data_IF_755774634146
#
_entry.id   IF_755774634146
#
_cell.length_a   1.000
_cell.length_b   1.000
_cell.length_c   1.000
_cell.angle_alpha   90.00
_cell.angle_beta   90.00
_cell.angle_gamma   90.00
#
_symmetry.space_group_name_H-M   'P 1'
#
loop_
_entity.id
_entity.type
_entity.pdbx_description
1 polymer ?
#
# COMPACT_ATOMS: atom_id res chain seq x y z
N UNK A 1 -11.48 -39.14 -36.41
CA UNK A 1 -11.80 -39.10 -35.68
C UNK A 1 -13.26 -39.33 -35.35
N UNK A 2 -13.48 -40.37 -34.50
CA UNK A 2 -14.82 -40.81 -34.53
C UNK A 2 -15.89 -40.13 -33.07
N UNK A 3 -16.30 -38.92 -33.64
CA UNK A 3 -17.27 -38.38 -32.45
C UNK A 3 -17.99 -39.69 -31.79
N UNK A 4 -17.07 -40.11 -30.72
CA UNK A 4 -18.31 -41.02 -29.48
C UNK A 4 -19.56 -40.29 -29.00
N UNK A 5 -21.03 -40.32 -29.13
CA UNK A 5 -21.79 -39.85 -28.63
C UNK A 5 -22.23 -40.29 -27.00
N UNK A 6 -21.22 -40.85 -26.43
CA UNK A 6 -21.16 -40.54 -24.77
C UNK A 6 -20.63 -39.20 -24.74
N UNK A 7 -20.08 -38.00 -25.46
CA UNK A 7 -19.81 -36.87 -24.82
C UNK A 7 -20.43 -35.75 -24.58
N UNK A 8 -22.18 -35.80 -24.84
CA UNK A 8 -23.13 -35.06 -24.33
C UNK A 8 -23.50 -34.35 -23.72
N UNK A 9 -22.87 -35.13 -22.25
CA UNK A 9 -23.21 -34.35 -20.79
C UNK A 9 -21.34 -34.43 -19.83
N UNK A 10 -20.37 -33.60 -20.33
CA UNK A 10 -19.55 -34.52 -19.56
C UNK A 10 -19.29 -32.62 -18.48
N UNK A 11 -18.88 -33.22 -17.50
CA UNK A 11 -18.38 -32.05 -16.67
C UNK A 11 -17.11 -32.16 -16.23
N UNK A 12 -16.23 -31.28 -17.09
CA UNK A 12 -14.91 -31.17 -16.30
C UNK A 12 -14.71 -30.15 -15.67
N UNK A 13 -13.55 -29.88 -14.86
CA UNK A 13 -12.73 -28.54 -14.03
C UNK A 13 -13.34 -27.06 -14.89
N UNK A 14 -12.12 -27.67 -16.29
CA UNK A 14 -12.22 -26.40 -17.10
C UNK A 14 -13.64 -26.16 -17.81
N UNK A 15 -14.10 -27.33 -18.25
CA UNK A 15 -15.31 -27.02 -19.13
C UNK A 15 -16.60 -27.50 -19.17
N UNK A 16 -17.66 -27.11 -19.06
CA UNK A 16 -19.01 -27.74 -18.93
C UNK A 16 -20.08 -27.93 -20.37
N UNK A 17 -19.65 -29.03 -21.04
CA UNK A 17 -20.57 -29.34 -22.13
C UNK A 17 -21.75 -30.12 -21.67
N UNK A 18 -22.91 -29.19 -22.82
CA UNK A 18 -24.49 -29.86 -22.67
C UNK A 18 -25.29 -29.44 -23.81
N UNK A 19 -26.05 -30.35 -24.31
CA UNK A 19 -26.68 -30.42 -25.46
C UNK A 19 -25.55 -30.15 -26.87
N UNK A 20 -23.97 -30.18 -26.74
CA UNK A 20 -23.22 -30.38 -27.89
C UNK A 20 -22.58 -28.89 -27.53
N UNK A 21 -22.80 -28.13 -26.43
CA UNK A 21 -21.86 -26.88 -26.59
C UNK A 21 -21.62 -27.00 -25.42
N UNK A 22 -20.32 -26.45 -25.15
CA UNK A 22 -19.28 -26.54 -24.05
C UNK A 22 -19.19 -24.73 -23.90
N UNK A 23 -19.08 -24.71 -22.45
CA UNK A 23 -18.66 -23.58 -21.33
C UNK A 23 -17.55 -23.54 -20.55
N UNK A 24 -16.60 -22.58 -20.73
CA UNK A 24 -15.45 -22.62 -20.16
C UNK A 24 -15.41 -22.02 -18.90
N UNK A 25 -14.81 -22.57 -17.58
CA UNK A 25 -14.64 -22.05 -16.64
C UNK A 25 -13.08 -20.96 -16.81
N UNK A 26 -13.56 -19.50 -17.46
CA UNK A 26 -12.41 -18.66 -17.60
C UNK A 26 -11.18 -18.32 -16.98
N UNK A 27 -10.99 -18.79 -15.99
CA UNK A 27 -9.66 -18.47 -14.98
C UNK A 27 -8.67 -19.70 -15.65
N UNK A 28 -9.56 -20.93 -15.90
CA UNK A 28 -8.51 -21.86 -16.15
C UNK A 28 -8.53 -22.09 -17.85
N UNK A 29 -9.22 -22.11 -18.37
CA UNK A 29 -9.84 -22.10 -19.94
C UNK A 29 -9.96 -21.32 -20.57
N UNK A 30 -10.26 -20.95 -21.79
CA UNK A 30 -10.77 -19.92 -22.65
C UNK A 30 -10.84 -20.71 -24.03
N UNK A 31 -10.47 -21.91 -24.27
CA UNK A 31 -10.52 -22.04 -25.34
C UNK A 31 -11.38 -23.63 -26.17
N UNK A 32 -11.84 -23.81 -27.38
CA UNK A 32 -12.79 -24.98 -27.62
C UNK A 32 -13.91 -24.55 -26.59
N UNK A 33 -14.31 -23.18 -26.28
CA UNK A 33 -15.83 -22.36 -25.28
C UNK A 33 -16.91 -21.61 -26.03
N UNK A 34 -17.54 -21.11 -25.82
CA UNK A 34 -18.57 -20.38 -26.52
C UNK A 34 -18.57 -19.19 -26.29
N UNK A 35 -17.43 -18.98 -24.66
CA UNK A 35 -17.27 -17.64 -24.52
C UNK A 35 -15.82 -16.80 -25.24
N UNK A 36 -15.04 -17.97 -25.83
CA UNK A 36 -14.27 -18.31 -26.44
C UNK A 36 -13.59 -16.73 -26.79
N UNK A 37 -14.16 -16.02 -27.73
CA UNK A 37 -14.01 -14.89 -28.82
C UNK A 37 -13.68 -13.72 -27.51
N UNK A 38 -14.61 -13.81 -26.66
CA UNK A 38 -15.06 -12.96 -25.44
C UNK A 38 -14.07 -12.61 -24.62
N UNK A 39 -13.53 -14.11 -23.96
CA UNK A 39 -12.56 -13.74 -23.29
C UNK A 39 -11.11 -13.80 -23.71
N UNK A 40 -10.87 -13.85 -25.24
CA UNK A 40 -9.69 -13.82 -25.43
C UNK A 40 -9.50 -11.88 -25.36
N UNK A 41 -10.20 -11.32 -25.87
CA UNK A 41 -10.51 -9.63 -25.77
C UNK A 41 -10.43 -9.05 -24.27
N UNK A 42 -11.39 -10.03 -23.48
CA UNK A 42 -11.09 -9.33 -22.43
C UNK A 42 -9.60 -9.85 -21.52
N UNK A 43 -8.82 -10.68 -21.74
CA UNK A 43 -7.40 -10.83 -21.46
C UNK A 43 -6.91 -9.77 -22.32
N UNK A 44 -6.83 -9.58 -23.35
CA UNK A 44 -5.91 -8.75 -24.13
C UNK A 44 -6.07 -7.35 -23.71
N UNK A 45 -7.02 -6.98 -23.07
CA UNK A 45 -7.14 -5.30 -22.61
C UNK A 45 -6.73 -5.44 -20.78
N UNK A 46 -6.82 -6.67 -20.26
CA UNK A 46 -6.28 -6.66 -18.90
C UNK A 46 -4.74 -6.69 -19.08
N UNK A 47 -4.42 -6.96 -19.97
CA UNK A 47 -2.67 -7.07 -20.72
C UNK A 47 -2.47 -5.78 -20.99
N UNK A 48 -3.37 -5.14 -21.52
CA UNK A 48 -2.79 -4.15 -21.81
C UNK A 48 -2.70 -2.57 -20.62
N UNK A 49 -4.04 -2.67 -19.49
CA UNK A 49 -4.26 -2.04 -19.03
C UNK A 49 -3.01 -2.34 -17.43
N UNK A 50 -2.88 -3.62 -17.79
CA UNK A 50 -1.88 -4.05 -16.47
C UNK A 50 0.00 -3.38 -16.68
N UNK A 51 0.07 -3.56 -18.16
CA UNK A 51 1.26 -3.52 -19.14
C UNK A 51 1.12 -1.44 -18.47
N UNK A 52 0.35 -0.52 -18.99
CA UNK A 52 0.05 0.54 -18.64
C UNK A 52 -0.02 1.05 -16.79
N UNK A 53 -0.29 -0.17 -16.27
CA UNK A 53 0.13 0.48 -14.79
C UNK A 53 1.29 0.19 -14.60
N UNK A 54 1.98 -1.11 -14.98
CA UNK A 54 3.55 -1.31 -14.55
C UNK A 54 4.05 -0.04 -15.07
N UNK A 55 4.34 0.29 -16.15
CA UNK A 55 5.01 1.35 -16.59
C UNK A 55 4.79 2.51 -15.76
N UNK A 56 3.91 2.91 -15.51
CA UNK A 56 4.01 4.63 -14.81
C UNK A 56 4.42 3.90 -13.16
N UNK A 57 3.82 2.55 -12.85
CA UNK A 57 4.16 1.74 -11.50
C UNK A 57 5.78 2.25 -11.40
N UNK A 58 6.66 1.35 -12.37
CA UNK A 58 7.72 1.31 -12.51
C UNK A 58 8.74 3.00 -12.36
N UNK A 59 7.93 3.92 -13.21
CA UNK A 59 9.14 5.01 -13.55
C UNK A 59 8.73 5.69 -12.14
N UNK A 60 7.40 5.90 -11.23
CA UNK A 60 7.45 6.35 -10.28
C UNK A 60 8.14 6.11 -8.81
N UNK A 61 8.63 4.56 -8.86
CA UNK A 61 8.99 3.47 -7.69
C UNK A 61 10.07 4.14 -8.09
N UNK A 62 11.18 3.95 -9.73
CA UNK A 62 12.49 4.45 -9.53
C UNK A 62 12.80 5.91 -9.00
N UNK A 63 11.67 6.71 -9.22
CA UNK A 63 12.07 8.13 -8.92
C UNK A 63 11.90 8.36 -7.60
N UNK A 64 11.21 7.66 -6.76
CA UNK A 64 10.77 7.93 -5.49
C UNK A 64 12.17 7.36 -4.39
N UNK A 65 12.42 5.83 -4.90
CA UNK A 65 13.31 4.93 -3.63
C UNK A 65 15.03 5.38 -4.74
N UNK A 66 15.26 5.04 -5.83
CA UNK A 66 16.00 5.83 -6.10
C UNK A 66 17.00 7.07 -6.45
N UNK A 67 16.11 7.69 -6.83
CA UNK A 67 16.27 9.02 -6.98
C UNK A 67 16.43 9.95 -6.09
N UNK A 68 15.19 9.56 -5.47
CA UNK A 68 14.99 10.46 -3.72
C UNK A 68 15.41 10.08 -2.45
N UNK A 69 16.13 8.97 -2.86
CA UNK A 69 16.56 7.79 -1.51
C UNK A 69 15.79 7.44 -0.94
N UNK A 70 14.42 7.60 -1.20
CA UNK A 70 13.54 6.96 0.05
C UNK A 70 13.65 5.04 0.32
N UNK A 71 13.66 5.01 1.56
CA UNK A 71 13.96 3.42 2.17
C UNK A 71 12.01 2.78 2.04
N UNK A 72 11.79 1.72 1.48
CA UNK A 72 10.46 1.53 1.35
C UNK A 72 10.46 0.90 3.30
N UNK A 73 11.38 0.51 3.74
CA UNK A 73 10.75 0.57 5.37
C UNK A 73 11.63 1.43 6.13
N UNK A 74 10.57 2.08 7.37
CA UNK A 74 11.55 2.67 8.65
C UNK A 74 12.42 1.66 9.11
N UNK A 75 13.53 1.98 10.20
CA UNK A 75 14.67 1.77 10.97
C UNK A 75 13.73 1.39 11.88
N UNK A 76 13.72 -0.18 12.55
CA UNK A 76 13.00 -0.09 13.98
C UNK A 76 13.16 0.34 14.67
N UNK A 77 12.62 0.44 15.79
CA UNK A 77 12.93 1.32 16.77
C UNK A 77 12.22 0.41 17.72
N UNK A 78 13.25 -0.06 18.60
CA UNK A 78 13.12 -1.42 19.45
C UNK A 78 11.37 -1.65 19.94
N UNK A 79 10.67 -0.04 20.55
CA UNK A 79 9.61 -0.09 20.75
C UNK A 79 8.33 0.11 19.97
N UNK A 80 8.45 0.15 19.05
CA UNK A 80 7.91 1.02 17.65
C UNK A 80 7.33 -0.32 16.98
N UNK A 81 7.09 -1.63 17.12
CA UNK A 81 6.76 -2.87 16.76
C UNK A 81 7.03 -3.14 14.97
N UNK A 82 7.22 -4.07 14.30
CA UNK A 82 8.08 -4.87 13.29
C UNK A 82 7.54 -4.14 11.84
N UNK A 83 6.54 -3.71 11.91
CA UNK A 83 6.07 -3.44 10.29
C UNK A 83 5.71 -2.04 10.47
N UNK A 84 6.72 -1.40 9.64
CA UNK A 84 6.78 -0.09 9.97
C UNK A 84 7.05 0.20 7.88
N UNK A 85 6.03 -0.16 7.39
CA UNK A 85 5.97 0.68 5.93
C UNK A 85 6.32 1.77 5.60
N UNK A 86 6.63 2.52 4.06
CA UNK A 86 6.21 3.06 3.88
C UNK A 86 5.07 3.10 3.17
N UNK A 87 3.79 3.37 3.25
CA UNK A 87 2.42 2.83 2.28
C UNK A 87 2.55 2.92 1.52
N UNK A 88 3.20 4.36 0.78
CA UNK A 88 2.80 4.68 -1.06
C UNK A 88 3.96 3.73 -1.42
N UNK A 89 5.20 3.70 -0.79
CA UNK A 89 6.31 2.77 -1.83
C UNK A 89 6.26 1.37 -1.76
N UNK A 90 6.21 0.86 -0.88
CA UNK A 90 5.60 -0.30 -0.71
C UNK A 90 4.18 -0.85 -1.24
N UNK A 91 3.14 0.00 -1.38
CA UNK A 91 2.15 -0.28 -2.00
C UNK A 91 2.17 -0.69 -3.37
N UNK A 92 3.27 0.65 -3.61
CA UNK A 92 3.63 0.62 -5.26
C UNK A 92 4.15 -0.69 -5.85
N UNK A 93 5.28 -0.95 -5.33
CA UNK A 93 5.74 -2.15 -5.43
C UNK A 93 5.02 -3.59 -5.64
N UNK A 94 4.20 -3.82 -4.82
CA UNK A 94 3.12 -4.68 -4.40
C UNK A 94 2.26 -4.45 -6.03
N UNK A 95 1.50 -3.47 -6.21
CA UNK A 95 0.90 -3.24 -6.99
C UNK A 95 1.48 -3.34 -8.76
N UNK A 96 2.71 -3.25 -8.53
CA UNK A 96 3.56 -3.34 -9.90
C UNK A 96 3.63 -4.80 -9.82
N UNK A 97 4.52 -6.10 -8.97
CA UNK A 97 4.02 -7.10 -8.90
C UNK A 97 2.92 -7.91 -8.93
N UNK A 98 1.80 -7.04 -8.67
CA UNK A 98 0.31 -7.59 -8.84
C UNK A 98 0.15 -7.66 -10.78
N UNK A 99 0.54 -6.58 -11.19
CA UNK A 99 0.51 -6.56 -12.38
C UNK A 99 1.61 -7.44 -13.48
N UNK A 100 2.49 -7.17 -13.06
CA UNK A 100 3.33 -8.61 -13.66
C UNK A 100 2.72 -9.68 -13.86
N UNK A 101 2.65 -10.11 -12.52
CA UNK A 101 1.79 -11.61 -12.29
C UNK A 101 0.58 -11.37 -13.23
N UNK A 102 -0.71 -10.39 -13.33
CA UNK A 102 -1.50 -10.83 -13.68
C UNK A 102 -1.56 -10.31 -15.11
N UNK A 103 -0.27 -9.69 -16.01
CA UNK A 103 0.20 -9.98 -17.84
C UNK A 103 0.56 -11.27 -17.88
N UNK A 104 1.42 -12.29 -16.77
CA UNK A 104 1.87 -13.35 -16.89
C UNK A 104 0.59 -14.65 -17.30
N UNK A 105 0.00 -14.37 -16.09
CA UNK A 105 -1.73 -14.75 -15.75
C UNK A 105 -2.08 -15.01 -17.17
N UNK A 106 -2.61 -13.69 -17.34
CA UNK A 106 -3.47 -13.48 -18.82
C UNK A 106 -2.63 -14.44 -19.94
N UNK A 107 -1.41 -13.83 -20.32
CA UNK A 107 -1.03 -14.25 -21.00
C UNK A 107 -0.43 -15.87 -21.10
N UNK A 108 -0.45 -16.49 -20.09
CA UNK A 108 -0.43 -18.49 -19.99
C UNK A 108 -1.98 -18.61 -20.43
N UNK A 109 -2.78 -17.68 -20.56
CA UNK A 109 -4.45 -18.38 -20.82
C UNK A 109 -4.55 -17.99 -22.41
N UNK A 110 -4.30 -17.26 -23.03
CA UNK A 110 -4.17 -16.07 -23.99
C UNK A 110 -3.22 -16.85 -24.91
N UNK A 111 -2.01 -18.07 -24.84
CA UNK A 111 -1.25 -18.84 -25.33
C UNK A 111 -1.43 -20.08 -25.27
N UNK A 112 -2.50 -20.32 -24.67
CA UNK A 112 -2.53 -21.99 -24.05
C UNK A 112 -1.13 -22.28 -23.60
N UNK A 113 0.18 -22.22 -23.03
CA UNK A 113 1.01 -22.40 -22.91
C UNK A 113 1.26 -23.62 -21.87
N UNK A 114 0.30 -23.83 -21.39
CA UNK A 114 0.68 -25.01 -20.12
C UNK A 114 -0.59 -25.60 -20.79
N UNK A 115 -0.88 -27.01 -21.52
CA UNK A 115 -2.66 -27.15 -21.96
C UNK A 115 -2.34 -28.20 -20.97
N UNK A 116 -3.29 -29.01 -20.25
CA UNK A 116 -3.65 -29.91 -19.05
C UNK A 116 -3.08 -29.18 -17.62
N UNK A 117 -2.03 -28.47 -17.49
CA UNK A 117 -1.56 -27.77 -16.55
C UNK A 117 -2.51 -27.34 -15.52
N UNK A 118 -3.13 -27.52 -14.88
CA UNK A 118 -4.37 -27.45 -14.03
C UNK A 118 -4.17 -26.34 -12.88
N UNK A 119 -2.53 -27.41 -12.34
CA UNK A 119 -2.17 -27.12 -11.09
C UNK A 119 -1.69 -25.35 -11.14
N UNK A 120 -0.69 -25.11 -12.35
CA UNK A 120 0.46 -23.77 -12.84
C UNK A 120 -1.37 -22.74 -12.97
N UNK A 121 -2.22 -23.22 -13.74
CA UNK A 121 -3.00 -21.76 -14.34
C UNK A 121 -3.94 -21.45 -12.72
N UNK A 122 -4.42 -22.42 -11.81
CA UNK A 122 -4.88 -22.61 -10.66
C UNK A 122 -4.17 -21.28 -10.06
N UNK A 123 -2.71 -21.79 -9.79
CA UNK A 123 -1.99 -21.13 -8.85
C UNK A 123 -1.72 -19.93 -9.58
N UNK A 124 -1.34 -19.31 -10.81
CA UNK A 124 -0.96 -18.11 -11.32
C UNK A 124 -2.34 -17.50 -11.05
N UNK A 125 -3.49 -17.61 -11.28
CA UNK A 125 -4.90 -17.09 -11.16
C UNK A 125 -4.90 -16.32 -9.90
N UNK A 126 -4.87 -17.33 -8.89
CA UNK A 126 -4.61 -16.90 -7.60
C UNK A 126 -3.68 -16.07 -6.72
N UNK A 127 -2.10 -16.33 -7.22
CA UNK A 127 -1.19 -15.94 -7.06
C UNK A 127 -0.76 -14.30 -6.75
N UNK A 128 -1.47 -13.95 -8.28
CA UNK A 128 -1.89 -12.71 -8.81
C UNK A 128 -1.99 -11.78 -7.76
N UNK A 129 -3.40 -12.23 -6.95
CA UNK A 129 -4.45 -11.29 -6.25
C UNK A 129 -3.86 -11.03 -4.24
N UNK A 130 -2.64 -12.10 -4.39
CA UNK A 130 -2.25 -11.86 -3.21
C UNK A 130 -1.59 -10.61 -3.20
N UNK A 131 -0.79 -10.33 -4.34
CA UNK A 131 0.02 -8.79 -4.45
C UNK A 131 -0.80 -7.51 -4.00
N UNK A 132 -1.93 -7.82 -4.90
CA UNK A 132 -3.03 -7.16 -4.90
C UNK A 132 -3.73 -6.72 -3.55
N UNK A 133 -4.07 -7.33 -2.78
CA UNK A 133 -4.71 -7.68 -1.96
C UNK A 133 -3.75 -6.83 -0.78
N UNK A 134 -2.37 -7.35 -0.72
CA UNK A 134 -1.57 -7.53 0.48
C UNK A 134 -0.59 -5.82 -0.30
N UNK A 135 -0.81 -5.33 -1.58
CA UNK A 135 -0.56 -3.48 -1.16
C UNK A 135 -1.74 -2.89 -0.84
N UNK A 136 -3.06 -2.95 -0.96
CA UNK A 136 -4.05 -2.27 -0.08
C UNK A 136 -4.04 -2.37 1.24
N UNK A 137 -3.75 -3.67 1.83
CA UNK A 137 -3.37 -3.88 3.61
C UNK A 137 -2.08 -3.02 4.06
N UNK A 138 -0.71 -3.51 3.51
CA UNK A 138 0.61 -2.53 3.80
C UNK A 138 0.35 -0.78 3.25
N UNK A 139 -0.83 -0.43 2.21
CA UNK A 139 -1.01 1.00 2.19
C UNK A 139 -1.96 1.18 3.67
N UNK A 140 -2.59 0.89 3.91
CA UNK A 140 -3.36 0.72 5.39
C UNK A 140 -3.05 0.71 6.65
N UNK A 141 -2.10 -0.10 7.00
CA UNK A 141 -1.33 -0.64 7.71
C UNK A 141 -0.37 0.79 8.34
N UNK A 142 0.12 0.94 7.30
CA UNK A 142 1.58 2.09 6.90
C UNK A 142 0.64 3.83 7.67
N UNK A 143 -0.87 3.85 6.89
CA UNK A 143 -1.60 5.27 7.83
C UNK A 143 -2.36 4.95 8.83
N UNK A 144 -2.96 3.96 9.32
CA UNK A 144 -2.85 3.55 10.51
C UNK A 144 -1.70 4.20 11.41
N UNK A 145 -0.65 3.39 11.34
CA UNK A 145 0.37 3.76 12.19
C UNK A 145 1.08 5.37 11.90
N UNK A 146 1.07 5.38 11.03
CA UNK A 146 1.51 7.43 10.79
C UNK A 146 0.01 8.12 12.07
N UNK A 147 -0.78 7.74 11.69
CA UNK A 147 -2.22 8.51 12.80
C UNK A 147 -1.96 7.78 14.41
N UNK A 148 -1.21 6.87 14.59
CA UNK A 148 -1.13 6.29 15.82
C UNK A 148 -0.32 7.10 16.55
N UNK A 149 1.20 7.54 16.09
CA UNK A 149 1.99 8.38 16.91
C UNK A 149 1.77 9.62 16.95
N UNK A 150 1.22 10.01 15.77
CA UNK A 150 0.43 11.67 15.75
C UNK A 150 -0.26 12.36 16.70
N UNK A 151 -1.39 11.45 17.24
CA UNK A 151 -2.29 11.43 17.85
C UNK A 151 -2.37 11.09 19.75
N UNK A 152 -1.34 11.83 20.39
CA UNK A 152 -1.16 10.80 21.75
C UNK A 152 -2.29 11.40 22.84
N UNK A 153 -3.28 12.13 22.10
CA UNK A 153 -3.94 12.80 22.94
C UNK A 153 -5.31 12.80 23.07
N UNK A 154 -6.19 12.19 22.06
CA UNK A 154 -7.51 12.24 21.65
C UNK A 154 -8.06 10.68 21.45
N UNK A 155 -8.34 10.06 21.51
CA UNK A 155 -9.34 8.56 21.14
C UNK A 155 -8.24 7.17 20.88
N UNK A 156 -9.34 6.64 20.93
CA UNK A 156 -9.12 4.89 21.57
C UNK A 156 -8.49 4.53 19.93
N UNK A 157 -7.09 4.20 19.71
CA UNK A 157 -6.43 4.13 18.38
C UNK A 157 -5.75 2.46 18.89
N UNK A 158 -6.06 1.59 18.11
CA UNK A 158 -5.34 0.56 18.46
C UNK A 158 -4.01 0.39 18.59
N UNK A 159 -3.70 -0.38 19.34
CA UNK A 159 -1.57 0.16 19.97
C UNK A 159 -1.11 -0.61 17.93
N UNK A 160 0.20 -0.25 18.02
CA UNK A 160 0.73 -0.58 17.05
C UNK A 160 1.15 -2.31 16.89
N UNK A 161 1.54 -3.02 18.10
CA UNK A 161 1.49 -4.15 18.16
C UNK A 161 0.22 -5.02 17.24
N UNK A 162 -1.18 -4.39 18.12
CA UNK A 162 -2.19 -4.97 17.54
C UNK A 162 -2.44 -5.24 16.00
N UNK A 163 -2.07 -3.91 15.35
CA UNK A 163 -1.85 -3.31 13.86
C UNK A 163 -0.91 -4.20 13.46
N UNK A 164 -0.09 -4.50 13.51
CA UNK A 164 1.28 -5.57 13.22
C UNK A 164 0.57 -6.86 12.95
N UNK A 165 -0.06 -7.32 13.79
CA UNK A 165 -0.67 -8.71 14.04
C UNK A 165 -1.52 -8.72 12.94
N UNK A 166 -2.60 -7.84 13.24
CA UNK A 166 -3.88 -7.63 12.00
C UNK A 166 -3.38 -7.59 10.66
N UNK A 167 -2.20 -6.54 10.68
CA UNK A 167 -1.85 -6.47 9.18
C UNK A 167 -1.09 -7.51 8.50
N UNK A 168 0.14 -8.55 9.61
CA UNK A 168 0.67 -9.97 8.70
C UNK A 168 -0.32 -10.68 8.74
N UNK A 169 -1.37 -11.44 9.57
CA UNK A 169 -2.58 -11.92 9.10
C UNK A 169 -3.04 -11.46 7.96
N UNK A 170 -3.30 -10.37 7.85
CA UNK A 170 -4.37 -9.83 6.51
C UNK A 170 -3.41 -9.96 5.32
N UNK A 171 -2.39 -10.21 5.18
CA UNK A 171 -1.16 -10.14 4.10
C UNK A 171 -1.01 -11.58 4.36
N UNK A 172 -0.57 -12.11 5.23
CA UNK A 172 0.03 -13.48 4.72
C UNK A 172 -1.75 -14.70 4.56
N UNK A 173 -2.77 -14.42 5.20
CA UNK A 173 -3.79 -15.10 5.07
C UNK A 173 -4.07 -15.31 3.65
N UNK A 174 -4.34 -14.66 2.69
CA UNK A 174 -4.63 -15.02 1.41
C UNK A 174 -3.50 -16.24 0.80
N UNK A 175 -2.23 -15.57 1.23
CA UNK A 175 -1.24 -16.76 0.79
C UNK A 175 -1.38 -18.41 1.38
N UNK A 176 -1.29 -18.27 2.75
CA UNK A 176 -1.69 -19.38 3.31
C UNK A 176 -2.77 -20.35 3.04
N UNK A 177 -3.96 -19.77 3.17
CA UNK A 177 -5.01 -20.57 2.86
C UNK A 177 -4.92 -20.62 1.20
N UNK A 178 -5.75 -19.92 0.67
CA UNK A 178 -5.87 -19.20 -0.59
C UNK A 178 -4.97 -20.74 -2.09
N UNK A 179 -3.80 -19.90 -1.46
CA UNK A 179 -2.96 -20.86 -2.03
C UNK A 179 -2.71 -22.35 -2.48
N UNK A 180 -2.81 -22.79 -1.27
CA UNK A 180 -2.75 -24.57 -1.17
C UNK A 180 -4.08 -25.08 -1.78
N UNK A 181 -4.85 -23.97 -0.96
CA UNK A 181 -6.77 -24.41 -1.93
C UNK A 181 -7.11 -24.73 -3.44
N UNK A 182 -6.31 -23.73 -4.31
CA UNK A 182 -6.08 -23.53 -5.55
C UNK A 182 -4.78 -24.39 -6.43
N UNK A 183 -4.01 -25.02 -5.18
CA UNK A 183 -3.01 -26.10 -6.00
C UNK A 183 -3.82 -27.15 -5.88
N UNK A 184 -4.10 -27.66 -4.99
CA UNK A 184 -4.99 -28.89 -4.34
C UNK A 184 -6.87 -29.23 -5.24
N UNK A 185 -7.28 -27.67 -5.29
CA UNK A 185 -8.14 -27.65 -6.51
C UNK A 185 -7.81 -28.27 -8.06
N UNK A 186 -6.43 -27.90 -8.23
CA UNK A 186 -6.26 -28.26 -9.67
C UNK A 186 -5.26 -29.76 -9.51
N UNK A 187 -4.76 -29.86 -8.49
CA UNK A 187 -4.56 -31.67 -8.58
C UNK A 187 -5.44 -32.59 -8.35
N UNK A 188 -6.82 -32.10 -7.74
CA UNK A 188 -7.78 -33.17 -8.09
C UNK A 188 -8.21 -33.09 -8.91
N UNK A 189 -8.59 -32.18 -9.77
CA UNK A 189 -9.14 -32.12 -11.32
C UNK A 189 -7.83 -33.13 -12.42
N UNK A 190 -6.33 -32.93 -12.32
CA UNK A 190 -5.61 -33.71 -13.03
C UNK A 190 -5.68 -35.04 -12.66
N UNK A 191 -6.29 -35.57 -11.25
CA UNK A 191 -7.00 -36.79 -10.62
C UNK A 191 -8.43 -37.45 -11.18
N UNK A 192 -8.85 -36.61 -12.26
CA UNK A 192 -10.42 -36.55 -12.35
C UNK A 192 -11.49 -36.83 -10.90
N UNK A 193 -10.26 -36.43 -9.95
CA UNK A 193 -11.52 -35.94 -8.43
C UNK A 193 -12.65 -34.64 -8.57
N UNK A 194 -13.13 -34.35 -10.06
CA UNK A 194 -13.66 -32.99 -10.48
C UNK A 194 -14.59 -32.70 -9.25
N UNK A 195 -15.77 -33.31 -8.68
CA UNK A 195 -16.44 -33.20 -7.20
C UNK A 195 -15.55 -32.52 -6.12
N UNK A 196 -14.74 -33.20 -5.49
CA UNK A 196 -13.75 -32.86 -4.81
C UNK A 196 -12.85 -31.15 -4.98
N UNK A 197 -12.60 -31.06 -6.45
CA UNK A 197 -11.72 -29.78 -6.77
C UNK A 197 -12.95 -28.88 -6.59
N UNK A 198 -14.11 -29.20 -7.33
CA UNK A 198 -14.78 -28.00 -7.10
C UNK A 198 -15.45 -27.57 -5.54
N UNK A 199 -15.53 -28.50 -4.58
CA UNK A 199 -15.52 -28.02 -3.08
C UNK A 199 -14.08 -27.09 -3.09
N UNK A 200 -13.26 -27.51 -3.32
CA UNK A 200 -12.09 -26.36 -2.66
C UNK A 200 -11.68 -25.27 -3.49
N UNK A 201 -12.72 -25.15 -4.99
CA UNK A 201 -12.49 -23.99 -5.47
C UNK A 201 -13.86 -23.02 -4.76
N UNK A 202 -15.01 -23.58 -4.27
CA UNK A 202 -15.92 -22.94 -3.82
C UNK A 202 -15.74 -22.77 -2.09
N UNK A 203 -15.35 -23.56 -1.51
CA UNK A 203 -14.15 -23.31 -0.06
C UNK A 203 -13.42 -21.95 -0.16
N UNK A 204 -12.20 -21.70 -1.29
CA UNK A 204 -11.29 -20.96 -1.47
C UNK A 204 -11.78 -19.45 -1.46
N UNK A 205 -12.72 -19.45 -2.94
CA UNK A 205 -13.67 -18.44 -2.92
C UNK A 205 -14.62 -17.54 -2.02
N UNK A 206 -15.34 -18.59 -0.81
CA UNK A 206 -15.84 -17.96 0.10
C UNK A 206 -14.33 -17.36 1.26
N UNK A 207 -13.73 -18.15 1.54
CA UNK A 207 -12.40 -17.73 2.27
C UNK A 207 -12.04 -16.22 1.79
N UNK A 208 -11.89 -16.30 0.16
CA UNK A 208 -11.74 -14.87 -0.38
C UNK A 208 -12.81 -13.80 0.22
N UNK A 209 -14.28 -14.30 -0.09
CA UNK A 209 -15.36 -13.19 0.26
C UNK A 209 -14.91 -12.74 1.94
N UNK A 210 -15.04 -13.57 2.82
CA UNK A 210 -14.35 -13.25 4.03
C UNK A 210 -13.23 -12.16 4.35
N UNK A 211 -12.57 -12.64 3.70
CA UNK A 211 -11.07 -11.67 3.54
C UNK A 211 -11.34 -10.31 3.27
N UNK A 212 -11.79 -10.48 1.86
CA UNK A 212 -11.99 -9.06 1.05
C UNK A 212 -12.89 -8.29 1.64
N UNK A 213 -14.23 -9.07 2.28
CA UNK A 213 -15.28 -8.15 3.13
C UNK A 213 -14.33 -7.51 4.27
N UNK A 214 -14.08 -8.28 5.60
CA UNK A 214 -13.40 -7.87 5.99
C UNK A 214 -12.58 -7.03 6.27
N UNK A 215 -11.53 -7.25 5.07
CA UNK A 215 -10.51 -5.25 4.84
C UNK A 215 -11.27 -4.59 3.86
N UNK A 216 -12.10 -4.63 3.42
CA UNK A 216 -12.85 -3.62 2.60
C UNK A 216 -14.26 -2.59 3.86
N UNK A 217 -14.58 -3.47 4.94
CA UNK A 217 -14.73 -2.66 6.20
C UNK A 217 -13.87 -2.50 6.82
N UNK A 218 -12.89 -2.77 6.99
CA UNK A 218 -11.89 -2.03 7.49
C UNK A 218 -11.56 -0.83 7.10
N UNK A 219 -11.16 -0.95 6.15
CA UNK A 219 -10.88 0.29 5.15
C UNK A 219 -11.89 0.93 5.01
N UNK A 220 -13.17 0.63 4.72
CA UNK A 220 -14.28 1.78 5.20
C UNK A 220 -14.21 2.61 6.56
N UNK A 221 -14.00 1.82 7.79
CA UNK A 221 -13.86 2.27 8.85
C UNK A 221 -12.90 2.68 9.53
N UNK A 222 -12.01 2.46 8.98
CA UNK A 222 -10.67 3.61 8.95
C UNK A 222 -10.47 4.82 8.30
N UNK A 223 -11.15 4.75 6.54
CA UNK A 223 -11.28 5.65 6.20
C UNK A 223 -11.97 7.17 6.45
N UNK A 224 -13.54 6.40 6.98
CA UNK A 224 -14.59 7.56 7.43
C UNK A 224 -13.73 7.67 8.55
N UNK A 225 -13.16 7.48 9.41
CA UNK A 225 -12.66 7.80 10.31
C UNK A 225 -11.26 9.08 10.05
N UNK A 226 -10.37 8.22 9.68
CA UNK A 226 -9.27 9.30 9.06
C UNK A 226 -9.87 10.45 8.50
N UNK A 227 -10.74 10.88 6.94
CA UNK A 227 -11.63 12.01 6.95
C UNK A 227 -12.25 12.80 7.58
N UNK A 228 -12.60 12.40 9.09
CA UNK A 228 -13.07 12.91 10.51
C UNK A 228 -12.44 14.18 11.10
N UNK A 229 -11.05 13.28 11.14
CA UNK A 229 -10.16 14.04 12.00
C UNK A 229 -9.21 14.98 11.05
N UNK A 230 -9.23 14.31 10.19
CA UNK A 230 -8.52 15.42 8.98
C UNK A 230 -9.29 16.63 8.58
N UNK A 231 -10.49 16.69 9.03
CA UNK A 231 -11.94 17.52 8.87
C UNK A 231 -11.53 18.56 9.85
N UNK A 232 -11.35 17.96 10.94
CA UNK A 232 -11.04 18.60 12.59
C UNK A 232 -9.88 19.50 12.41
N UNK A 233 -8.64 18.67 12.14
CA UNK A 233 -7.46 19.52 11.96
C UNK A 233 -7.31 20.44 10.81
N UNK A 234 -7.77 20.36 10.04
CA UNK A 234 -8.12 21.14 8.91
C UNK A 234 -9.05 22.47 9.49
N UNK A 235 -10.12 22.67 10.13
CA UNK A 235 -10.57 23.63 10.71
C UNK A 235 -9.83 24.70 11.87
N UNK A 236 -9.07 23.88 12.55
CA UNK A 236 -8.13 24.31 12.97
C UNK A 236 -7.24 25.17 12.86
N UNK A 237 -6.02 24.42 11.93
CA UNK A 237 -4.75 25.01 10.89
C UNK A 237 -5.38 26.24 10.08
N UNK A 238 -7.01 26.18 9.66
CA UNK A 238 -7.54 27.18 8.68
C UNK A 238 -7.24 28.70 9.14
N UNK A 239 -6.30 29.00 10.80
CA UNK A 239 -6.50 30.43 11.25
C UNK A 239 -5.40 30.66 10.61
N UNK A 240 -4.46 29.89 10.26
CA UNK A 240 -3.04 30.35 10.39
C UNK A 240 -1.58 30.46 8.73
N UNK A 241 -2.25 29.68 8.29
CA UNK A 241 -1.90 30.38 6.83
C UNK A 241 -1.98 28.95 5.76
N UNK A 242 -2.08 29.29 4.27
CA UNK A 242 -1.72 28.96 3.13
C UNK A 242 -2.63 27.59 2.97
N UNK A 243 -3.33 27.28 3.05
CA UNK A 243 -4.10 25.73 2.86
C UNK A 243 -4.29 25.21 1.83
N UNK A 244 -3.96 25.05 0.54
CA UNK A 244 -4.27 24.63 -0.61
C UNK A 244 -3.44 23.69 -0.63
N UNK A 245 -1.99 23.09 -0.34
CA UNK A 245 -1.19 22.13 -0.65
C UNK A 245 -1.81 20.81 0.41
N UNK A 246 -2.38 21.54 1.74
CA UNK A 246 -3.16 20.11 3.02
C UNK A 246 -4.26 19.82 1.94
N UNK A 247 -5.16 21.04 1.66
CA UNK A 247 -6.51 20.33 1.02
C UNK A 247 -6.27 19.25 0.17
N UNK A 248 -5.12 19.64 -0.97
CA UNK A 248 -4.59 18.64 -2.11
C UNK A 248 -4.46 17.33 -1.62
N UNK A 249 -3.46 17.42 -0.30
CA UNK A 249 -3.10 15.98 0.35
C UNK A 249 -4.10 15.07 0.93
N UNK A 250 -5.17 15.77 1.60
CA UNK A 250 -6.68 15.28 2.24
C UNK A 250 -7.18 14.57 0.87
N UNK A 251 -7.53 15.10 -0.38
CA UNK A 251 -8.23 14.69 -1.41
C UNK A 251 -7.62 13.59 -1.96
N UNK A 252 -6.03 13.87 -2.12
CA UNK A 252 -5.86 12.10 -2.70
C UNK A 252 -6.12 11.31 -1.70
N UNK A 253 -5.84 11.21 -0.15
CA UNK A 253 -6.28 9.96 0.63
C UNK A 253 -7.42 10.07 0.37
N UNK A 254 -8.47 10.54 0.36
CA UNK A 254 -10.42 10.30 0.21
C UNK A 254 -10.44 9.95 -1.17
N UNK A 255 -9.77 9.84 -2.49
CA UNK A 255 -10.07 9.16 -3.32
C UNK A 255 -9.54 7.93 -3.65
N UNK A 256 -7.82 7.43 -2.91
CA UNK A 256 -7.48 6.43 -3.00
C UNK A 256 -7.93 5.60 -1.57
N UNK A 257 -8.66 6.01 -0.81
CA UNK A 257 -9.70 5.11 -0.05
C UNK A 257 -11.18 4.45 -0.43
N UNK A 258 -11.48 5.71 -1.13
CA UNK A 258 -12.87 5.79 -1.93
C UNK A 258 -12.45 4.72 -3.08
N UNK A 259 -11.75 4.76 -3.88
CA UNK A 259 -11.33 3.77 -5.00
C UNK A 259 -11.17 2.26 -4.59
N UNK A 260 -10.31 2.02 -3.40
CA UNK A 260 -10.39 0.97 -2.40
C UNK A 260 -11.13 0.21 -1.56
N UNK A 261 -12.19 1.23 -1.35
CA UNK A 261 -13.73 0.73 -0.64
C UNK A 261 -14.33 0.06 -1.73
N UNK A 262 -14.60 0.58 -2.77
CA UNK A 262 -15.49 0.77 -4.28
C UNK A 262 -15.18 -1.00 -4.76
N UNK A 263 -13.95 -0.79 -4.89
CA UNK A 263 -13.18 -2.37 -5.45
C UNK A 263 -13.28 -3.38 -4.45
N UNK A 264 -13.18 -3.63 -3.45
CA UNK A 264 -13.13 -4.53 -2.73
C UNK A 264 -14.52 -4.56 -2.36
N UNK A 265 -15.58 -4.13 -2.19
CA UNK A 265 -16.92 -4.26 -1.80
C UNK A 265 -17.56 -4.82 -3.37
N UNK A 266 -16.97 -4.41 -4.55
CA UNK A 266 -17.21 -5.18 -5.80
C UNK A 266 -16.43 -6.63 -6.10
N UNK A 267 -15.76 -6.81 -5.75
CA UNK A 267 -15.11 -8.02 -5.97
C UNK A 267 -15.30 -8.99 -4.86
N UNK A 268 -15.82 -8.59 -3.66
CA UNK A 268 -16.12 -9.32 -2.56
C UNK A 268 -17.64 -9.75 -3.11
N UNK A 269 -18.87 -8.88 -3.85
CA UNK A 269 -20.04 -8.95 -4.35
C UNK A 269 -19.90 -10.43 -5.47
N UNK A 270 -18.62 -10.30 -6.50
CA UNK A 270 -18.23 -10.71 -7.70
C UNK A 270 -17.84 -12.69 -6.96
N UNK A 271 -17.21 -12.65 -5.73
CA UNK A 271 -16.64 -13.68 -5.12
C UNK A 271 -17.55 -14.31 -4.19
N UNK A 272 -19.15 -13.87 -3.67
CA UNK A 272 -19.77 -14.36 -3.22
C UNK A 272 -20.93 -15.03 -4.07
N UNK A 273 -21.16 -13.81 -5.53
CA UNK A 273 -22.24 -14.56 -6.60
C UNK A 273 -21.59 -16.08 -6.94
N UNK A 274 -19.92 -16.27 -7.12
CA UNK A 274 -19.62 -17.13 -8.06
C UNK A 274 -19.42 -18.80 -7.19
N UNK A 275 -19.00 -17.83 -5.77
CA UNK A 275 -19.76 -19.43 -4.73
C UNK A 275 -20.83 -19.68 -4.57
N UNK A 276 -21.86 -18.89 -4.36
CA UNK A 276 -22.95 -19.83 -4.66
C UNK A 276 -23.60 -20.69 -5.94
N UNK A 277 -23.45 -19.51 -7.00
CA UNK A 277 -23.85 -19.71 -8.61
C UNK A 277 -23.08 -20.02 -9.48
N UNK A 278 -21.82 -20.62 -9.39
CA UNK A 278 -20.19 -20.90 -9.72
C UNK A 278 -21.10 -21.73 -11.42
N UNK A 279 -21.94 -22.95 -11.28
CA UNK A 279 -22.18 -23.67 -12.10
C UNK A 279 -22.97 -23.12 -13.49
N UNK A 280 -24.00 -22.28 -12.78
CA UNK A 280 -25.15 -21.87 -13.22
C UNK A 280 -24.13 -20.08 -13.74
N UNK A 281 -23.32 -19.66 -13.55
CA UNK A 281 -22.75 -19.00 -14.01
C UNK A 281 -22.12 -19.27 -15.12
N UNK A 282 -21.13 -20.46 -15.02
CA UNK A 282 -20.59 -21.00 -16.09
C UNK A 282 -21.62 -21.45 -17.92
N UNK A 283 -22.64 -22.03 -17.21
CA UNK A 283 -23.71 -22.85 -18.12
C UNK A 283 -23.95 -20.95 -18.63
N UNK A 284 -24.34 -19.96 -17.92
CA UNK A 284 -24.78 -18.66 -18.77
C UNK A 284 -23.55 -17.80 -19.43
N UNK A 285 -23.69 -17.79 -20.79
CA UNK A 285 -22.29 -17.57 -21.37
C UNK A 285 -22.45 -15.65 -21.17
N UNK A 286 -23.81 -15.06 -20.85
CA UNK A 286 -23.89 -13.57 -20.91
C UNK A 286 -22.91 -13.51 -19.18
N UNK A 287 -23.64 -14.32 -18.29
CA UNK A 287 -23.42 -14.38 -17.18
C UNK A 287 -21.54 -14.84 -17.03
N UNK A 288 -20.87 -15.65 -17.16
CA UNK A 288 -19.75 -16.17 -17.54
C UNK A 288 -18.76 -14.83 -18.07
N UNK A 289 -19.19 -14.01 -19.18
CA UNK A 289 -18.32 -13.07 -19.68
C UNK A 289 -18.55 -11.97 -18.81
N UNK A 290 -20.07 -11.43 -17.86
CA UNK A 290 -19.71 -10.49 -17.02
C UNK A 290 -18.86 -10.84 -16.10
N UNK A 291 -19.03 -11.91 -15.41
CA UNK A 291 -18.14 -11.66 -14.46
C UNK A 291 -16.72 -11.92 -14.50
N UNK A 292 -16.40 -12.46 -15.79
CA UNK A 292 -14.82 -12.66 -16.24
C UNK A 292 -14.23 -11.68 -16.31
N UNK A 293 -15.24 -11.14 -17.15
CA UNK A 293 -14.62 -9.82 -17.24
C UNK A 293 -14.03 -8.76 -16.11
N UNK A 294 -15.76 -8.44 -15.48
CA UNK A 294 -15.29 -7.75 -14.06
C UNK A 294 -14.09 -8.27 -13.21
N UNK A 295 -13.83 -9.87 -13.01
CA UNK A 295 -12.65 -10.29 -12.14
C UNK A 295 -11.72 -10.02 -13.01
N UNK A 296 -11.54 -10.07 -14.39
CA UNK A 296 -9.81 -9.44 -15.01
C UNK A 296 -9.57 -8.27 -15.11
N UNK A 297 -10.26 -7.51 -15.39
CA UNK A 297 -10.29 -5.95 -15.51
C UNK A 297 -10.05 -5.45 -13.96
N UNK A 298 -11.08 -5.36 -13.07
CA UNK A 298 -11.39 -4.41 -11.34
C UNK A 298 -9.90 -4.42 -11.12
N UNK A 299 -9.14 -5.34 -10.77
CA UNK A 299 -7.97 -5.35 -10.05
C UNK A 299 -6.93 -4.35 -10.58
N UNK A 300 -6.60 -4.68 -11.68
CA UNK A 300 -5.67 -3.88 -12.50
C UNK A 300 -6.10 -2.39 -13.21
N UNK A 301 -7.42 -2.32 -13.29
CA UNK A 301 -7.80 -0.72 -13.30
C UNK A 301 -7.97 -0.15 -12.01
N UNK A 302 -8.29 -0.78 -10.76
CA UNK A 302 -7.89 -0.28 -9.51
C UNK A 302 -6.68 0.19 -9.25
N UNK A 303 -5.89 -1.06 -9.57
CA UNK A 303 -4.58 0.10 -9.47
C UNK A 303 -3.87 0.56 -10.56
N UNK A 304 -4.03 1.10 -11.40
CA UNK A 304 -4.17 1.91 -12.13
C UNK A 304 -4.93 3.11 -12.10
N UNK A 305 -6.00 3.58 -11.26
CA UNK A 305 -6.72 4.64 -10.75
C UNK A 305 -5.62 4.74 -9.45
N UNK A 306 -5.44 3.60 -8.60
CA UNK A 306 -4.39 4.40 -7.29
C UNK A 306 -3.06 5.45 -7.68
N UNK A 307 -2.55 4.32 -8.74
CA UNK A 307 -1.31 4.91 -9.18
C UNK A 307 -1.18 6.56 -9.75
N UNK A 308 -2.40 6.64 -10.35
CA UNK A 308 -2.81 8.09 -11.70
C UNK A 308 -3.05 9.14 -10.23
N UNK A 309 -4.20 8.79 -9.33
CA UNK A 309 -4.25 9.45 -8.61
C UNK A 309 -2.81 10.19 -6.86
N UNK A 310 -2.26 8.75 -7.26
CA UNK A 310 -1.01 9.55 -6.93
C UNK A 310 0.04 10.72 -7.84
N UNK A 311 0.06 10.24 -8.40
CA UNK A 311 0.63 10.82 -9.89
C UNK A 311 0.62 12.60 -10.18
N UNK A 312 -1.42 12.49 -10.51
CA UNK A 312 -2.02 13.90 -10.13
C UNK A 312 -1.90 15.03 -9.23
N UNK A 313 -0.94 14.73 -8.38
CA UNK A 313 -0.41 15.89 -7.22
C UNK A 313 0.12 17.24 -7.98
N UNK A 314 -0.29 18.13 -8.28
CA UNK A 314 0.22 18.84 -9.13
C UNK A 314 1.51 20.28 -7.80
N UNK A 315 1.12 19.94 -7.02
CA UNK A 315 1.66 20.68 -5.80
C UNK A 315 2.97 20.01 -4.86
N UNK A 316 3.61 19.27 -5.18
CA UNK A 316 4.82 18.60 -4.64
C UNK A 316 6.19 19.87 -4.76
N UNK A 317 5.54 21.37 -4.75
CA UNK A 317 6.93 21.91 -4.84
C UNK A 317 7.00 21.90 -3.23
N UNK A 318 7.73 21.04 -2.91
CA UNK A 318 9.16 21.21 -1.33
C UNK A 318 8.30 21.66 0.25
N UNK A 319 7.52 20.77 0.45
CA UNK A 319 7.09 20.85 2.14
C UNK A 319 7.77 19.38 2.62
N UNK A 320 9.11 19.86 2.64
CA UNK A 320 9.36 18.32 3.65
C UNK A 320 9.08 17.79 4.80
N UNK A 321 8.07 19.24 5.19
CA UNK A 321 7.16 19.28 6.91
C UNK A 321 6.56 18.31 7.10
N UNK A 322 5.65 17.80 5.83
CA UNK A 322 4.82 16.74 5.61
C UNK A 322 5.33 15.06 5.46
N UNK A 323 6.54 14.50 5.28
CA UNK A 323 7.66 13.76 5.06
C UNK A 323 7.82 13.99 6.83
N UNK A 324 6.87 13.85 7.90
CA UNK A 324 7.65 13.45 8.77
C UNK A 324 8.88 12.94 9.41
N UNK A 325 9.39 14.19 9.59
CA UNK A 325 11.55 14.11 10.29
C UNK A 325 11.19 14.06 11.28
N UNK A 326 10.94 12.45 11.67
CA UNK A 326 11.41 11.91 12.94
C UNK A 326 13.07 12.12 13.29
N UNK A 327 13.50 13.36 12.64
CA UNK A 327 14.93 13.52 13.44
C UNK A 327 14.51 13.43 14.78
N UNK A 328 15.27 12.60 15.70
CA UNK A 328 15.43 11.75 17.17
C UNK A 328 15.95 13.06 17.69
N UNK A 329 15.29 13.43 18.64
CA UNK A 329 16.33 14.52 19.74
C UNK A 329 16.97 13.69 20.41
N UNK A 330 17.95 13.32 20.13
CA UNK A 330 19.11 12.44 20.65
C UNK A 330 20.25 13.95 20.88
N UNK A 331 19.87 14.33 21.56
CA UNK A 331 21.26 15.78 22.58
C UNK A 331 20.68 15.52 23.93
N UNK A 332 21.42 14.57 24.66
CA UNK A 332 22.49 14.89 25.13
C UNK A 332 22.86 15.02 26.38
N UNK A 333 22.14 14.80 27.37
CA UNK A 333 22.17 14.45 28.83
C UNK A 333 23.72 14.49 29.16
N UNK A 334 24.26 15.13 29.16
CA UNK A 334 25.55 15.00 29.70
C UNK A 334 26.33 16.85 30.30
N UNK A 335 26.32 16.76 31.56
CA UNK A 335 26.48 17.71 32.50
C UNK A 335 25.27 18.28 33.28
N UNK A 336 24.78 18.13 34.40
CA UNK A 336 25.52 18.40 35.51
C UNK A 336 25.19 18.18 36.41
N UNK A 337 26.50 18.03 37.63
CA UNK A 337 26.30 18.29 38.74
C UNK A 337 25.21 18.87 40.07
N UNK A 338 24.41 18.77 40.99
CA UNK A 338 24.21 19.16 41.81
C UNK A 338 23.87 18.19 43.08
N UNK A 339 24.43 17.89 43.76
CA UNK A 339 24.42 17.30 45.36
C UNK A 339 23.66 18.63 46.01
N UNK A 340 22.79 18.31 46.51
CA UNK A 340 22.23 18.49 47.99
C UNK A 340 21.21 18.01 48.61
N UNK A 341 21.45 17.05 49.57
CA UNK A 341 20.66 17.37 50.84
C UNK A 341 19.55 15.96 51.20
N UNK A 342 19.82 15.30 51.77
CA UNK A 342 18.43 14.70 53.14
C UNK A 342 18.05 15.06 53.56
N UNK A 343 16.81 14.94 53.80
CA UNK A 343 16.07 14.96 55.06
C UNK A 343 15.04 14.05 55.52
N UNK A 344 15.19 13.16 56.23
CA UNK A 344 14.17 12.19 56.44
C UNK A 344 13.03 12.91 57.65
N UNK A 345 11.69 12.41 57.43
CA UNK A 345 10.90 11.65 58.62
C UNK A 345 9.44 10.93 57.85
N UNK A 346 8.86 9.91 58.45
CA UNK A 346 7.78 9.62 57.80
C UNK A 346 6.55 10.23 58.47
N UNK A 347 4.96 10.35 58.24
CA UNK A 347 4.14 9.24 59.34
C UNK A 347 3.19 9.37 58.27
N UNK A 348 2.02 8.08 58.36
CA UNK A 348 0.73 7.61 58.27
C UNK A 348 -0.16 8.62 58.05
N UNK A 349 -1.22 8.52 56.59
CA UNK A 349 -2.17 8.53 57.25
C UNK A 349 -3.48 7.96 55.97
N UNK A 350 -4.37 6.65 56.53
CA UNK A 350 -5.28 6.20 55.59
C UNK A 350 -6.44 6.86 55.79
N UNK A 351 -7.35 7.24 54.56
CA UNK A 351 -8.58 8.52 54.76
C UNK A 351 -9.24 7.61 53.54
N UNK A 352 -9.86 6.79 53.22
CA UNK A 352 -11.10 6.88 52.60
C UNK A 352 -12.07 8.30 52.51
N UNK A 353 -12.73 8.40 51.52
CA UNK A 353 -14.14 9.08 50.96
C UNK A 353 -14.35 9.82 50.03
N UNK A 354 -14.89 9.60 48.86
CA UNK A 354 -15.95 10.04 48.15
C UNK A 354 -16.28 12.07 48.41
N UNK A 355 -16.09 12.36 46.99
CA UNK A 355 -17.33 13.39 46.48
C UNK A 355 -16.95 14.19 45.31
N UNK A 356 -17.66 13.76 44.40
CA UNK A 356 -17.68 14.36 42.85
C UNK A 356 -18.21 16.12 43.33
N UNK A 357 -17.25 16.77 42.84
CA UNK A 357 -17.41 17.87 41.85
C UNK A 357 -16.41 18.84 40.71
N UNK A 358 -16.46 19.36 39.89
CA UNK A 358 -15.19 20.21 39.31
C UNK A 358 -14.38 19.59 38.38
N UNK A 359 -14.88 19.52 37.20
CA UNK A 359 -13.75 19.52 36.04
C UNK A 359 -14.40 20.35 35.23
N UNK A 360 -14.50 22.20 35.24
CA UNK A 360 -14.88 22.80 33.96
C UNK A 360 -13.53 24.33 34.47
N UNK A 361 -12.30 23.41 34.73
CA UNK A 361 -11.08 24.98 35.28
C UNK A 361 -9.76 24.09 34.92
N UNK A 362 -9.69 24.02 33.82
CA UNK A 362 -7.68 23.64 33.81
C UNK A 362 -7.76 23.90 31.77
N UNK A 363 -9.08 24.07 31.04
CA UNK A 363 -8.22 24.04 29.49
C UNK A 363 -7.61 25.13 29.28
N UNK A 364 -7.38 26.27 29.92
CA UNK A 364 -6.62 27.84 29.48
C UNK A 364 -5.33 27.73 29.36
N UNK A 365 -4.81 26.67 30.94
CA UNK A 365 -3.43 26.31 30.65
C UNK A 365 -2.68 25.70 29.70
N UNK A 366 -3.32 24.64 28.97
CA UNK A 366 -2.41 23.71 28.15
C UNK A 366 -2.26 24.45 27.14
N UNK A 367 -3.37 25.61 26.29
CA UNK A 367 -2.89 26.06 24.99
C UNK A 367 -1.54 27.10 25.15
N UNK A 368 -1.68 27.63 26.19
CA UNK A 368 -0.10 28.72 26.68
C UNK A 368 1.15 27.69 26.81
N UNK A 369 1.22 26.55 26.88
CA UNK A 369 2.39 25.13 26.62
C UNK A 369 2.65 25.12 25.75
N UNK A 370 1.25 24.48 24.66
CA UNK A 370 1.74 24.37 23.22
C UNK A 370 1.71 25.77 22.47
N UNK A 371 1.41 26.80 22.60
CA UNK A 371 2.24 28.04 22.42
C UNK A 371 3.48 28.55 22.02
N UNK A 372 3.85 28.26 24.01
CA UNK A 372 5.57 28.36 23.54
C UNK A 372 6.05 27.45 23.25
N UNK A 373 5.80 26.12 22.96
CA UNK A 373 6.44 24.89 22.25
C UNK A 373 6.40 25.10 20.83
N UNK A 374 4.91 25.68 20.32
CA UNK A 374 4.93 26.19 19.24
C UNK A 374 6.18 26.94 18.36
N UNK A 375 6.61 28.42 19.08
CA UNK A 375 7.29 29.62 19.11
C UNK A 375 8.58 28.96 19.31
N UNK A 376 9.01 28.11 19.88
CA UNK A 376 10.23 27.12 20.33
C UNK A 376 10.46 26.67 19.16
N UNK A 377 10.11 25.97 18.10
CA UNK A 377 10.53 24.82 17.33
C UNK A 377 10.32 26.09 15.98
N UNK A 378 9.81 27.23 15.93
CA UNK A 378 10.23 28.40 15.17
C UNK A 378 11.45 28.70 14.87
N UNK A 379 11.86 29.28 16.12
CA UNK A 379 13.28 29.43 16.76
C UNK A 379 14.44 28.87 16.23
N UNK A 380 13.90 27.72 16.44
CA UNK A 380 14.95 26.69 15.90
C UNK A 380 15.22 26.13 14.59
N UNK A 381 14.04 26.48 13.64
CA UNK A 381 14.19 26.45 12.65
C UNK A 381 14.87 27.77 11.96
N UNK A 382 14.59 28.69 12.55
CA UNK A 382 15.55 30.17 12.30
C UNK A 382 16.53 30.02 12.25
N UNK A 383 17.33 29.65 13.44
CA UNK A 383 19.11 28.95 13.72
C UNK A 383 19.25 28.38 12.73
N UNK A 384 18.46 27.10 12.77
CA UNK A 384 18.91 26.04 11.14
C UNK A 384 18.87 26.72 9.97
N UNK A 385 18.49 28.12 9.59
CA UNK A 385 18.50 28.04 8.42
C UNK A 385 19.67 29.06 8.63
N UNK A 386 19.67 29.90 9.76
CA UNK A 386 20.63 30.68 9.32
C UNK A 386 22.02 30.04 9.83
N UNK A 387 22.13 28.73 10.44
CA UNK A 387 23.37 27.95 10.17
C UNK A 387 23.32 27.31 8.70
N UNK A 388 22.95 26.86 8.05
CA UNK A 388 22.73 26.72 6.68
C UNK A 388 22.83 27.56 5.66
N UNK A 389 23.02 28.91 5.95
CA UNK A 389 23.44 30.00 4.78
C UNK A 389 24.76 30.64 5.33
N UNK A 390 24.91 30.35 6.53
CA UNK A 390 26.81 30.22 7.18
C UNK A 390 27.31 29.36 6.42
N UNK A 391 27.26 27.88 6.48
CA UNK A 391 27.80 27.11 5.46
C UNK A 391 27.81 26.91 4.26
N UNK A 392 26.81 27.50 3.83
CA UNK A 392 26.49 27.78 2.13
C UNK A 392 27.78 29.06 1.91
N UNK A 393 27.52 29.99 2.70
CA UNK A 393 28.78 30.85 2.19
C UNK A 393 29.90 30.74 2.83
N UNK A 394 30.31 30.04 4.21
CA UNK A 394 32.17 29.75 3.88
C UNK A 394 32.22 28.54 3.20
N UNK A 395 31.45 27.87 2.71
CA UNK A 395 31.75 27.08 1.51
C UNK A 395 31.86 27.56 0.22
N UNK A 396 31.67 28.38 -0.23
CA UNK A 396 31.26 29.59 -1.62
C UNK A 396 32.71 30.27 -1.34
N UNK A 397 32.72 30.77 -0.01
CA UNK A 397 34.44 31.30 0.14
C UNK A 397 35.86 30.43 0.14
N UNK A 398 35.57 29.13 0.69
CA UNK A 398 36.18 27.87 0.22
C UNK A 398 36.40 28.19 -1.11
N UNK A 399 35.80 27.46 -1.78
CA UNK A 399 35.64 27.43 -3.59
C UNK A 399 36.02 28.38 -4.02
N UNK A 400 36.08 30.22 -3.78
CA UNK A 400 36.21 30.51 -4.19
C UNK A 400 38.05 30.69 -3.81
N UNK A 401 38.41 30.65 -3.06
CA UNK A 401 39.63 30.47 -2.77
C UNK A 401 41.02 29.35 -3.55
N UNK A 402 39.86 28.02 -3.46
CA UNK A 402 40.44 27.27 -4.00
C UNK A 402 41.09 26.89 -5.44
N UNK A 403 39.90 27.88 -5.96
CA UNK A 403 39.88 28.41 -7.15
C UNK A 403 41.15 29.35 -8.16
N UNK A 404 41.19 30.23 -7.27
CA UNK A 404 42.07 31.23 -7.16
C UNK A 404 43.47 30.38 -7.00
N UNK A 405 43.52 29.61 -6.13
CA UNK A 405 44.97 28.40 -5.86
C UNK A 405 45.15 27.91 -7.18
N UNK A 406 44.34 27.54 -8.10
CA UNK A 406 44.69 26.66 -8.95
C UNK A 406 44.91 27.64 -10.64
N UNK A 407 43.93 28.63 -10.18
CA UNK A 407 44.68 29.67 -11.30
C UNK A 407 46.13 30.21 -11.32
N UNK A 408 46.67 30.41 -10.08
CA UNK A 408 47.88 30.65 -10.02
C UNK A 408 49.04 29.72 -10.47
N UNK A 409 48.77 28.56 -10.02
CA UNK A 409 49.46 27.41 -10.47
C UNK A 409 49.39 27.50 -11.84
N UNK A 410 48.51 27.13 -13.05
CA UNK A 410 48.71 27.34 -14.42
C UNK A 410 48.99 28.40 -14.74
N UNK A 411 49.29 29.37 -14.11
CA UNK A 411 50.23 30.74 -14.79
C UNK A 411 51.66 30.35 -14.62
N UNK A 412 51.85 29.73 -13.33
CA UNK A 412 53.35 29.80 -13.22
C UNK A 412 53.65 28.62 -13.93
N UNK A 413 53.25 27.34 -13.95
CA UNK A 413 53.41 26.46 -15.10
C UNK A 413 53.60 26.78 -16.89
N UNK A 414 52.63 27.74 -17.14
CA UNK A 414 53.06 28.21 -18.50
C UNK A 414 54.85 29.13 -18.41
N UNK A 415 55.08 29.42 -17.56
CA UNK A 415 55.95 30.81 -17.30
C UNK A 415 57.48 30.10 -17.22
N UNK A 416 57.33 28.78 -16.66
CA UNK A 416 58.63 27.97 -16.76
C UNK A 416 58.80 26.61 -17.92
N UNK A 417 57.82 26.89 -18.61
CA UNK A 417 57.58 26.39 -20.15
C UNK A 417 58.39 26.95 -21.45
N UNK A 418 58.51 27.89 -21.13
CA UNK A 418 59.16 29.13 -22.03
C UNK A 418 60.70 29.51 -21.60
N UNK A 419 60.96 28.59 -20.34
CA UNK A 419 62.40 28.79 -20.33
C UNK A 419 63.56 27.70 -20.44
N UNK A 420 62.60 26.89 -21.08
CA UNK A 420 63.48 25.68 -21.26
C UNK A 420 63.56 25.80 -23.32
N UNK A 421 63.16 26.57 -23.79
CA UNK A 421 63.07 26.67 -25.11
C UNK A 421 64.49 27.76 -26.07
N UNK A 422 65.18 27.96 -24.93
CA UNK A 422 66.74 28.86 -25.07
C UNK A 422 67.78 28.46 -24.81
#
# INVERSE_FOLDING_TARGET
MADDPSSDNQQLLDRHCFDGVCHCDWRISIYDCQESVAMWYVNAVNIAIAAISVIIGLFMFVHRVFIKGHTLWYHPNALAGFLRPRPVDCMLLLFILYNIFRILSSAILMTDAVPGGWIVRSFMFEFSWSFGLGGITIYLIGVANSISHSNSTAGWLPSSRFLDIVGTVSLLGPAIFGIPLAIGAGACAENDLIKIAEILIRTSYFLWFIWVAGIGTSVLFAGIRLIRILENHHKRIHRRHSLTAVKSGINKIKMTVATFVICLWTFSGVLLSYCIARDKIIENPIGSIFIGTTWSILGSLTTLVAIVSIVFSPNMKTNPALLFNSKSRIQSNNAEDQEATIDTRPDQDFGESTVMAGAAVTFQDDNEALLHVIQENERMQQEHQLLKKSHSSKSKKSWKKFTRSLSKRDSDASSQLELTYY
#
